data_IF_093410849035
#
_entry.id   IF_093410849035
#
_cell.length_a   1.000
_cell.length_b   1.000
_cell.length_c   1.000
_cell.angle_alpha   90.00
_cell.angle_beta   90.00
_cell.angle_gamma   90.00
#
_symmetry.space_group_name_H-M   'P 1'
#
loop_
_entity.id
_entity.type
_entity.pdbx_description
1 polymer ?
#
# COMPACT_ATOMS: atom_id res chain seq x y z
N UNK A 1 -27.82 91.18 -21.75
CA UNK A 1 -29.73 91.14 -22.89
C UNK A 1 -29.48 89.57 -22.82
N UNK A 2 -30.74 89.52 -22.06
CA UNK A 2 -32.12 88.73 -22.20
C UNK A 2 -32.35 87.75 -23.31
N UNK A 3 -32.53 86.65 -22.87
CA UNK A 3 -33.62 85.91 -23.24
C UNK A 3 -34.20 84.54 -23.11
N UNK A 4 -35.14 84.37 -22.06
CA UNK A 4 -35.41 83.11 -21.56
C UNK A 4 -36.20 82.62 -22.67
N UNK A 5 -36.53 81.31 -22.77
CA UNK A 5 -37.66 80.50 -23.32
C UNK A 5 -38.04 79.36 -22.68
N UNK A 6 -39.20 78.92 -22.22
CA UNK A 6 -40.04 78.18 -21.46
C UNK A 6 -40.13 76.65 -21.58
N UNK A 7 -39.88 75.86 -20.95
CA UNK A 7 -40.33 74.57 -20.99
C UNK A 7 -41.65 73.74 -21.70
N UNK A 8 -41.82 72.71 -21.92
CA UNK A 8 -42.97 72.07 -21.47
C UNK A 8 -42.38 70.78 -20.45
N UNK A 9 -43.20 70.49 -19.44
CA UNK A 9 -43.13 68.92 -18.69
C UNK A 9 -43.63 67.97 -19.72
N UNK A 10 -43.39 67.46 -19.57
CA UNK A 10 -43.91 65.52 -20.05
C UNK A 10 -43.53 64.97 -19.25
N UNK A 11 -44.95 64.43 -18.38
CA UNK A 11 -44.98 63.25 -17.54
C UNK A 11 -44.80 62.16 -18.17
N UNK A 12 -43.79 61.30 -17.52
CA UNK A 12 -43.55 59.54 -18.25
C UNK A 12 -44.21 59.15 -17.01
N UNK A 13 -45.18 58.34 -17.12
CA UNK A 13 -45.47 57.01 -16.54
C UNK A 13 -44.35 56.13 -16.20
N UNK A 14 -43.84 55.78 -14.64
CA UNK A 14 -43.60 54.76 -14.42
C UNK A 14 -44.02 53.19 -14.69
N UNK A 15 -44.02 52.65 -15.34
CA UNK A 15 -43.98 51.15 -15.98
C UNK A 15 -43.10 50.29 -15.11
N UNK A 16 -43.59 49.83 -14.21
CA UNK A 16 -42.78 48.85 -13.20
C UNK A 16 -42.84 47.44 -13.68
N UNK A 17 -41.37 46.97 -14.04
CA UNK A 17 -41.62 45.91 -14.69
C UNK A 17 -40.70 45.08 -13.18
N UNK A 18 -42.01 43.79 -13.51
CA UNK A 18 -40.92 42.86 -12.20
C UNK A 18 -40.70 42.06 -12.75
N UNK A 19 -39.39 41.91 -12.75
CA UNK A 19 -38.74 41.37 -12.85
C UNK A 19 -38.54 40.09 -11.98
N UNK A 20 -39.09 38.60 -12.76
CA UNK A 20 -38.73 37.47 -11.93
C UNK A 20 -37.61 36.78 -11.65
N UNK A 21 -36.96 37.22 -10.35
CA UNK A 21 -35.51 36.32 -10.06
C UNK A 21 -35.65 34.84 -10.22
N UNK A 22 -35.36 34.28 -11.33
CA UNK A 22 -35.15 32.73 -11.37
C UNK A 22 -34.19 32.18 -10.79
N UNK A 23 -34.64 31.79 -9.89
CA UNK A 23 -33.73 31.02 -9.20
C UNK A 23 -32.69 30.17 -9.95
N UNK A 24 -31.35 30.11 -9.41
CA UNK A 24 -30.82 29.13 -10.31
C UNK A 24 -30.61 27.65 -9.83
N UNK A 25 -31.24 26.56 -10.69
CA UNK A 25 -32.07 25.50 -10.53
C UNK A 25 -30.85 24.18 -9.99
N UNK A 26 -30.80 24.05 -8.26
CA UNK A 26 -29.51 23.69 -7.92
C UNK A 26 -29.01 22.64 -8.59
N UNK A 27 -27.57 22.69 -8.77
CA UNK A 27 -26.94 21.53 -9.43
C UNK A 27 -27.43 20.22 -8.36
N UNK A 28 -27.92 19.29 -8.86
CA UNK A 28 -28.21 17.92 -8.34
C UNK A 28 -26.21 17.67 -8.24
N UNK A 29 -26.12 17.26 -7.27
CA UNK A 29 -24.93 16.51 -6.59
C UNK A 29 -25.10 14.94 -7.19
N UNK A 30 -24.94 14.37 -8.49
CA UNK A 30 -24.38 13.62 -9.00
C UNK A 30 -23.90 12.81 -7.72
N UNK A 31 -25.03 12.40 -6.96
CA UNK A 31 -24.27 10.96 -6.16
C UNK A 31 -23.83 10.02 -6.14
N UNK A 32 -22.01 10.26 -6.55
CA UNK A 32 -20.88 9.27 -6.53
C UNK A 32 -21.56 8.03 -5.79
N UNK A 33 -21.76 6.63 -6.99
CA UNK A 33 -22.12 4.78 -6.94
C UNK A 33 -21.48 4.92 -5.79
N UNK A 34 -22.22 4.50 -4.42
CA UNK A 34 -21.46 3.71 -3.22
C UNK A 34 -20.12 2.71 -4.08
N UNK A 35 -18.99 3.18 -3.18
CA UNK A 35 -18.05 2.05 -3.80
C UNK A 35 -18.55 0.60 -3.43
N UNK A 36 -18.33 0.11 -4.75
CA UNK A 36 -18.17 -1.35 -4.81
C UNK A 36 -17.12 -2.28 -3.58
N UNK A 37 -17.78 -2.69 -3.11
CA UNK A 37 -16.69 -3.89 -2.18
C UNK A 37 -16.06 -5.26 -3.38
N UNK A 38 -15.04 -5.34 -3.31
CA UNK A 38 -14.63 -6.23 -4.62
C UNK A 38 -13.84 -7.45 -3.99
N UNK A 39 -14.25 -8.75 -4.93
CA UNK A 39 -13.67 -10.09 -4.13
C UNK A 39 -12.51 -10.23 -5.11
N UNK A 40 -11.73 -10.43 -4.86
CA UNK A 40 -10.70 -11.07 -6.04
C UNK A 40 -10.41 -12.82 -5.43
N UNK A 41 -10.57 -13.80 -6.53
CA UNK A 41 -10.39 -15.10 -6.19
C UNK A 41 -9.62 -15.53 -7.29
N UNK A 42 -9.23 -14.80 -8.83
CA UNK A 42 -8.34 -15.22 -9.64
C UNK A 42 -6.65 -15.09 -9.01
N UNK A 43 -6.06 -15.93 -9.14
CA UNK A 43 -4.59 -16.12 -8.99
C UNK A 43 -4.16 -14.82 -10.06
N UNK A 44 -3.11 -14.47 -8.65
CA UNK A 44 -2.52 -12.89 -8.84
C UNK A 44 -3.55 -11.93 -9.40
N UNK A 45 -4.77 -11.84 -9.31
CA UNK A 45 -5.61 -11.16 -9.54
C UNK A 45 -5.57 -9.97 -8.54
N UNK A 46 -6.15 -8.51 -8.40
CA UNK A 46 -5.62 -7.04 -8.04
C UNK A 46 -6.53 -6.19 -8.54
N UNK A 47 -7.00 -5.18 -7.48
CA UNK A 47 -7.75 -4.11 -7.69
C UNK A 47 -6.52 -2.42 -7.22
N UNK A 48 -7.05 -1.37 -8.31
CA UNK A 48 -6.50 -0.22 -7.58
C UNK A 48 -7.80 0.29 -6.70
N UNK A 49 -6.94 1.00 -5.62
CA UNK A 49 -7.35 1.41 -4.70
C UNK A 49 -6.80 3.49 -4.56
N UNK A 50 -8.09 4.03 -4.55
CA UNK A 50 -7.52 5.37 -4.12
C UNK A 50 -8.72 5.90 -3.27
N UNK A 51 -7.69 6.19 -2.42
CA UNK A 51 -8.38 6.69 -0.88
C UNK A 51 -8.76 8.19 -0.40
N UNK A 52 -9.68 8.67 0.26
CA UNK A 52 -10.52 9.89 0.02
C UNK A 52 -9.43 11.20 0.41
N UNK A 53 -8.19 10.75 0.88
CA UNK A 53 -7.10 11.79 0.99
C UNK A 53 -6.23 11.41 -0.48
N UNK A 54 -6.41 10.88 -1.78
CA UNK A 54 -5.84 10.79 -2.98
C UNK A 54 -4.59 9.77 -2.86
N UNK A 55 -4.34 8.85 -1.50
CA UNK A 55 -3.12 7.93 -1.36
C UNK A 55 -4.18 6.76 -2.64
N UNK A 56 -3.13 6.62 -3.53
CA UNK A 56 -3.17 5.22 -4.46
C UNK A 56 -2.51 4.14 -3.89
N UNK A 57 -3.26 2.67 -3.79
CA UNK A 57 -2.70 1.65 -3.80
C UNK A 57 -3.48 0.13 -4.65
N UNK A 58 -2.55 -0.34 -4.87
CA UNK A 58 -2.98 -1.54 -5.14
C UNK A 58 -2.87 -2.90 -4.27
N UNK A 59 -4.17 -3.25 -4.00
CA UNK A 59 -4.44 -4.88 -3.37
C UNK A 59 -4.48 -5.36 -4.53
N UNK A 60 -3.94 -6.92 -3.93
CA UNK A 60 -3.24 -7.91 -4.81
C UNK A 60 -3.43 -9.28 -3.73
N UNK A 61 -4.41 -10.13 -4.87
CA UNK A 61 -4.49 -11.17 -4.21
C UNK A 61 -3.22 -12.61 -4.85
N UNK A 62 -2.25 -12.06 -4.23
CA UNK A 62 -0.94 -13.08 -4.76
C UNK A 62 -0.85 -14.30 -4.08
N UNK A 63 -1.55 -15.15 -4.82
CA UNK A 63 -1.69 -16.33 -4.70
C UNK A 63 -0.94 -17.53 -5.39
N UNK A 64 0.34 -17.28 -5.17
CA UNK A 64 1.43 -18.03 -6.39
C UNK A 64 1.55 -19.52 -6.45
N UNK A 65 1.02 -20.09 -5.07
CA UNK A 65 1.14 -21.59 -5.04
C UNK A 65 -0.08 -22.20 -5.43
N UNK A 66 -1.20 -21.56 -6.42
CA UNK A 66 -2.04 -22.04 -7.15
C UNK A 66 -3.30 -22.56 -6.36
N UNK A 67 -3.11 -22.43 -5.49
CA UNK A 67 -4.04 -23.21 -4.59
C UNK A 67 -5.37 -21.90 -4.28
N UNK A 68 -6.60 -21.95 -4.25
CA UNK A 68 -7.60 -21.57 -4.31
C UNK A 68 -7.95 -20.19 -3.01
N UNK A 69 -7.44 -18.86 -3.14
CA UNK A 69 -7.93 -17.79 -2.32
C UNK A 69 -8.89 -16.35 -2.46
N UNK A 70 -8.98 -16.38 -2.29
CA UNK A 70 -9.97 -15.12 -2.15
C UNK A 70 -9.81 -14.00 -1.12
N UNK A 71 -9.84 -12.68 -1.82
CA UNK A 71 -9.85 -11.58 -0.88
C UNK A 71 -11.00 -10.47 -1.14
N UNK A 72 -11.02 -9.70 -0.34
CA UNK A 72 -12.12 -8.91 -0.16
C UNK A 72 -11.43 -7.50 0.16
N UNK A 73 -12.21 -6.42 -0.45
CA UNK A 73 -11.57 -4.85 -0.07
C UNK A 73 -13.30 -4.57 -0.39
N UNK A 74 -12.96 -3.49 0.47
CA UNK A 74 -14.11 -2.37 0.81
C UNK A 74 -14.31 -1.27 -0.97
N UNK A 75 -13.45 -0.76 -1.20
CA UNK A 75 -13.09 0.12 -2.66
C UNK A 75 -12.89 1.55 -1.92
N UNK A 76 -12.53 1.08 -0.66
CA UNK A 76 -13.10 2.66 -0.76
C UNK A 76 -10.82 3.29 0.48
N UNK A 77 -10.68 1.49 0.92
CA UNK A 77 -9.53 1.83 1.61
C UNK A 77 -8.62 1.13 1.38
N UNK A 78 -6.95 0.92 1.23
CA UNK A 78 -6.01 -0.21 1.35
C UNK A 78 -6.20 -0.81 2.56
N UNK A 79 -7.06 -1.94 2.16
CA UNK A 79 -7.77 -2.62 3.09
C UNK A 79 -7.88 -3.84 2.40
N UNK A 80 -7.91 -5.52 3.02
CA UNK A 80 -8.52 -6.46 2.60
C UNK A 80 -8.74 -7.65 3.49
N UNK A 81 -9.19 -8.56 3.39
CA UNK A 81 -9.01 -9.91 4.29
C UNK A 81 -9.67 -10.64 3.19
N UNK A 82 -8.53 -11.97 3.78
CA UNK A 82 -8.74 -13.42 3.25
C UNK A 82 -10.42 -13.51 3.44
N UNK A 83 -10.86 -14.05 2.70
CA UNK A 83 -12.12 -14.64 2.74
C UNK A 83 -12.45 -16.25 2.80
N UNK A 84 -11.42 -16.71 1.79
CA UNK A 84 -11.39 -18.04 1.68
C UNK A 84 -9.85 -18.14 1.34
N UNK A 85 -8.98 -19.49 2.19
CA UNK A 85 -8.08 -19.82 1.78
C UNK A 85 -8.08 -21.59 1.57
N UNK A 86 -7.07 -21.97 0.88
CA UNK A 86 -6.65 -23.55 0.73
C UNK A 86 -5.29 -23.86 0.79
N UNK A 87 -4.58 -22.91 1.04
CA UNK A 87 -3.30 -22.76 1.39
C UNK A 87 -2.72 -24.13 2.41
N UNK A 88 -1.47 -24.72 1.82
CA UNK A 88 -1.50 -26.11 1.68
C UNK A 88 0.15 -26.56 1.98
N UNK A 89 0.66 -25.34 2.14
CA UNK A 89 2.26 -25.31 1.95
C UNK A 89 2.87 -25.64 3.41
N UNK A 90 3.41 -27.08 3.15
CA UNK A 90 4.78 -27.71 4.37
C UNK A 90 5.72 -27.69 4.03
N UNK A 91 6.40 -26.94 3.11
CA UNK A 91 7.69 -26.42 3.14
C UNK A 91 8.34 -25.18 3.24
N UNK A 92 9.15 -24.28 3.35
CA UNK A 92 9.71 -23.70 3.38
C UNK A 92 8.79 -22.12 2.90
N UNK A 93 8.49 -22.32 1.53
CA UNK A 93 7.96 -21.24 0.75
C UNK A 93 6.36 -21.34 1.41
N UNK A 94 5.95 -19.97 1.84
CA UNK A 94 4.34 -19.54 1.54
C UNK A 94 3.82 -20.06 0.17
N UNK A 95 2.45 -20.10 0.34
CA UNK A 95 1.43 -20.58 -1.01
C UNK A 95 0.97 -19.17 -1.80
N UNK A 96 1.37 -18.01 -0.62
CA UNK A 96 0.47 -17.09 -1.25
C UNK A 96 1.43 -16.03 -0.17
N UNK A 97 1.08 -14.27 -0.70
CA UNK A 97 1.01 -13.27 -0.23
C UNK A 97 0.07 -11.98 -0.50
N UNK A 98 -1.42 -12.60 -0.12
CA UNK A 98 -1.96 -11.25 -0.10
C UNK A 98 -1.66 -10.21 0.61
N UNK A 99 -1.86 -8.80 -0.65
CA UNK A 99 -1.29 -7.54 -0.02
C UNK A 99 -1.72 -6.76 -0.60
N UNK A 100 -1.32 -5.13 0.11
CA UNK A 100 -1.77 -4.38 -0.10
C UNK A 100 -0.54 -3.46 -0.49
N UNK A 101 0.01 -2.35 -1.29
CA UNK A 101 1.14 -1.80 -1.91
C UNK A 101 1.31 -0.38 -2.03
N UNK A 102 2.13 0.18 -2.29
CA UNK A 102 2.75 1.34 -3.05
C UNK A 102 3.81 1.24 -3.11
N UNK A 103 4.02 1.72 -4.68
CA UNK A 103 5.34 1.25 -5.77
C UNK A 103 4.96 0.64 -7.13
N UNK A 104 6.24 0.14 -7.16
CA UNK A 104 5.87 -0.90 -8.35
C UNK A 104 6.24 -2.39 -8.05
N UNK A 105 5.45 -3.42 -8.30
CA UNK A 105 5.69 -4.61 -7.81
C UNK A 105 5.38 -5.88 -9.21
N UNK A 106 5.96 -6.60 -9.26
CA UNK A 106 6.01 -7.67 -10.03
C UNK A 106 5.16 -7.25 -11.31
N UNK A 107 5.25 -6.14 -12.13
CA UNK A 107 4.82 -5.41 -13.09
C UNK A 107 3.55 -4.45 -12.98
N UNK A 108 3.40 -4.44 -11.89
CA UNK A 108 2.23 -3.76 -11.74
C UNK A 108 3.13 -2.38 -10.99
N UNK A 109 2.10 -0.76 -11.28
CA UNK A 109 2.59 0.02 -10.13
C UNK A 109 1.27 0.71 -9.90
N UNK A 110 1.18 1.19 -9.04
CA UNK A 110 0.59 2.29 -8.24
C UNK A 110 0.67 3.69 -9.17
N UNK A 111 -0.43 4.69 -9.09
CA UNK A 111 -0.49 6.04 -9.95
C UNK A 111 0.48 6.71 -9.29
N UNK A 112 0.98 7.91 -9.59
CA UNK A 112 1.48 8.75 -9.18
C UNK A 112 2.75 8.50 -7.83
N UNK A 113 3.12 7.27 -8.04
CA UNK A 113 4.45 7.07 -7.01
C UNK A 113 5.48 7.74 -7.32
N UNK A 114 6.37 7.49 -6.44
CA UNK A 114 7.43 8.18 -6.67
C UNK A 114 8.78 6.72 -6.40
N UNK A 115 7.93 5.71 -6.26
CA UNK A 115 8.82 4.92 -6.36
C UNK A 115 8.42 4.07 -7.93
N UNK A 116 9.52 3.32 -8.15
CA UNK A 116 10.75 3.54 -7.99
C UNK A 116 11.99 4.28 -8.03
N UNK A 117 12.18 4.45 -6.75
CA UNK A 117 13.59 5.32 -6.72
C UNK A 117 15.06 4.73 -6.09
N UNK A 118 16.10 5.88 -6.78
CA UNK A 118 17.59 5.15 -6.16
C UNK A 118 17.13 4.88 -4.29
N UNK A 119 18.29 4.28 -4.05
CA UNK A 119 18.08 4.48 -2.38
C UNK A 119 18.77 5.50 -1.75
N UNK A 120 19.72 6.26 -2.73
CA UNK A 120 20.24 7.29 -1.77
C UNK A 120 19.69 8.83 -2.13
N UNK A 121 18.47 8.62 -2.73
CA UNK A 121 17.24 9.77 -2.87
C UNK A 121 15.98 9.32 -1.50
N UNK A 122 15.95 8.45 -1.18
CA UNK A 122 14.85 7.94 -0.25
C UNK A 122 15.49 8.75 1.10
N UNK A 123 14.74 9.63 0.93
CA UNK A 123 14.94 10.83 2.10
C UNK A 123 13.90 10.26 3.64
N UNK A 124 12.98 9.94 3.69
CA UNK A 124 11.93 9.24 4.30
C UNK A 124 11.56 8.00 3.99
N UNK A 125 10.98 7.21 4.50
CA UNK A 125 10.38 6.04 4.62
C UNK A 125 9.45 5.46 5.41
N UNK A 126 7.85 5.48 5.93
CA UNK A 126 7.29 5.11 6.56
C UNK A 126 6.17 4.78 6.38
N UNK A 127 5.46 3.66 7.38
CA UNK A 127 4.50 3.18 7.04
C UNK A 127 3.50 2.67 8.48
N UNK A 128 1.86 3.02 8.10
CA UNK A 128 1.16 2.41 9.15
C UNK A 128 0.58 1.67 8.92
N UNK A 129 -0.21 0.40 9.56
CA UNK A 129 -0.21 -1.06 9.28
C UNK A 129 -1.44 -1.33 10.23
N UNK A 130 -2.73 -1.74 10.94
CA UNK A 130 -3.21 -2.44 11.20
C UNK A 130 -3.88 -3.72 11.11
N UNK A 131 -3.60 -5.04 11.36
CA UNK A 131 -4.13 -5.93 10.96
C UNK A 131 -5.12 -6.87 12.11
N UNK A 132 -6.20 -7.76 11.26
CA UNK A 132 -6.79 -8.50 12.19
C UNK A 132 -5.69 -10.09 12.54
N UNK A 133 -5.55 -10.95 13.03
CA UNK A 133 -4.58 -12.09 13.44
C UNK A 133 -5.86 -13.11 13.28
N UNK A 134 -5.29 -14.80 13.17
CA UNK A 134 -6.00 -15.76 13.04
C UNK A 134 -5.22 -16.87 14.37
N UNK A 135 -5.87 -17.30 14.97
CA UNK A 135 -5.30 -18.40 15.91
C UNK A 135 -5.33 -20.01 14.99
N UNK A 136 -5.10 -19.92 14.12
CA UNK A 136 -4.71 -20.82 13.02
C UNK A 136 -4.28 -21.37 11.58
N UNK A 137 -3.36 -22.02 11.22
CA UNK A 137 -2.52 -22.14 10.09
C UNK A 137 -1.38 -21.76 10.33
N UNK A 138 -0.25 -21.50 9.77
CA UNK A 138 0.88 -21.18 10.01
C UNK A 138 0.88 -19.80 8.74
N UNK A 139 1.37 -18.52 9.33
CA UNK A 139 1.44 -17.52 8.61
C UNK A 139 2.45 -16.39 9.33
N UNK A 140 2.97 -15.83 8.63
CA UNK A 140 3.27 -14.29 9.13
C UNK A 140 2.16 -12.78 8.79
N UNK A 141 2.63 -11.74 9.21
CA UNK A 141 1.80 -10.55 8.88
C UNK A 141 3.36 -9.71 8.54
N UNK A 142 3.44 -8.86 7.45
CA UNK A 142 4.86 -8.62 6.96
C UNK A 142 4.46 -7.53 6.11
N UNK A 143 5.80 -6.22 6.71
CA UNK A 143 5.50 -5.14 5.07
C UNK A 143 7.22 -6.16 4.59
N UNK A 144 7.09 -6.34 2.75
CA UNK A 144 7.83 -6.62 2.24
C UNK A 144 8.59 -5.33 1.39
N UNK A 145 9.44 -5.04 1.13
CA UNK A 145 10.17 -3.89 0.22
C UNK A 145 11.05 -4.62 -0.80
N UNK A 146 10.99 -4.55 -2.02
CA UNK A 146 11.94 -4.77 -2.90
C UNK A 146 12.68 -3.99 -3.17
N UNK A 147 13.73 -4.43 -3.58
CA UNK A 147 15.23 -3.20 -3.83
C UNK A 147 15.53 -4.11 -5.23
N UNK A 148 15.40 -3.71 -6.54
CA UNK A 148 16.52 -3.77 -7.63
C UNK A 148 17.54 -3.38 -8.07
N UNK A 149 18.47 -3.63 -8.81
CA UNK A 149 19.52 -3.46 -8.87
C UNK A 149 19.42 -2.25 -10.36
N UNK A 150 18.63 -2.22 -11.08
CA UNK A 150 18.23 -1.13 -11.82
C UNK A 150 16.64 -0.84 -11.60
N UNK A 151 16.05 0.35 -12.29
CA UNK A 151 14.95 0.93 -12.05
C UNK A 151 13.38 -0.32 -12.23
N UNK A 152 13.83 -0.68 -13.55
CA UNK A 152 13.22 -2.11 -14.11
C UNK A 152 13.09 -3.05 -13.28
N UNK A 153 13.66 -3.20 -12.52
CA UNK A 153 13.74 -4.78 -11.72
C UNK A 153 12.08 -5.23 -11.13
N UNK A 154 11.42 -4.10 -11.15
CA UNK A 154 10.23 -4.42 -10.89
C UNK A 154 9.27 -4.85 -11.69
N UNK A 155 9.54 -5.17 -13.00
CA UNK A 155 8.86 -6.14 -14.14
C UNK A 155 9.08 -7.72 -13.77
N UNK A 156 9.42 -7.90 -12.30
CA UNK A 156 9.60 -9.93 -12.04
C UNK A 156 10.88 -9.99 -12.06
N UNK A 157 11.80 -9.23 -11.68
CA UNK A 157 13.38 -9.35 -11.96
C UNK A 157 13.96 -9.43 -10.12
N UNK A 158 13.65 -10.42 -9.68
CA UNK A 158 14.27 -10.27 -8.30
C UNK A 158 15.78 -10.22 -8.14
N UNK A 159 16.34 -9.25 -8.24
CA UNK A 159 18.04 -9.16 -8.79
C UNK A 159 18.86 -8.26 -7.49
N UNK A 160 18.14 -7.87 -6.35
CA UNK A 160 18.62 -6.87 -5.54
C UNK A 160 18.35 -8.00 -3.80
N UNK A 161 17.30 -7.06 -3.46
CA UNK A 161 16.97 -7.71 -2.18
C UNK A 161 15.74 -7.72 -2.01
N UNK A 162 15.03 -8.65 -1.13
CA UNK A 162 13.90 -8.58 -0.58
C UNK A 162 13.72 -8.43 0.82
N UNK A 163 13.72 -7.23 1.97
CA UNK A 163 13.20 -6.78 2.77
C UNK A 163 12.12 -7.04 3.49
N UNK A 164 11.45 -8.23 4.44
CA UNK A 164 10.90 -8.66 5.35
C UNK A 164 10.66 -8.26 6.38
N UNK A 165 9.60 -7.02 6.86
CA UNK A 165 9.89 -7.23 8.01
C UNK A 165 8.55 -7.18 9.05
N UNK A 166 9.08 -8.37 9.67
CA UNK A 166 8.06 -9.28 10.22
C UNK A 166 7.20 -8.76 11.54
N UNK A 167 5.78 -8.16 11.89
CA UNK A 167 5.61 -7.31 12.95
C UNK A 167 4.55 -8.85 13.72
N UNK A 168 4.42 -9.90 13.03
CA UNK A 168 3.62 -10.68 13.77
C UNK A 168 4.05 -12.53 12.99
N UNK A 169 3.47 -13.17 13.86
CA UNK A 169 3.60 -14.85 13.06
C UNK A 169 3.03 -15.98 13.91
N UNK A 170 2.18 -16.59 13.40
CA UNK A 170 1.56 -17.54 13.98
C UNK A 170 2.55 -18.99 13.69
N UNK A 171 2.35 -20.12 14.31
CA UNK A 171 2.93 -21.22 13.90
C UNK A 171 4.83 -21.28 13.60
N UNK A 172 5.16 -20.31 13.48
CA UNK A 172 6.53 -19.67 13.36
C UNK A 172 7.42 -19.52 14.06
N UNK A 173 8.18 -20.15 14.79
CA UNK A 173 8.77 -19.39 16.00
C UNK A 173 9.87 -19.13 15.63
N UNK A 174 10.20 -18.16 16.69
CA UNK A 174 11.73 -17.07 15.90
C UNK A 174 13.00 -18.14 16.77
N UNK A 175 13.82 -18.51 15.63
CA UNK A 175 14.93 -19.04 16.08
C UNK A 175 15.76 -18.16 16.61
N UNK A 176 17.14 -18.42 17.41
CA UNK A 176 18.00 -17.43 18.17
C UNK A 176 18.44 -17.02 16.76
N UNK A 177 18.61 -15.26 16.98
CA UNK A 177 19.18 -14.68 15.57
C UNK A 177 20.13 -13.11 16.34
N UNK A 178 20.91 -12.60 15.92
CA UNK A 178 21.25 -11.38 15.88
C UNK A 178 19.92 -10.45 16.18
N UNK A 179 20.42 -9.53 17.24
CA UNK A 179 19.25 -8.25 17.23
C UNK A 179 19.83 -6.89 17.25
N UNK A 180 19.15 -6.32 16.53
CA UNK A 180 19.22 -4.68 16.24
C UNK A 180 17.94 -3.88 16.93
N UNK A 181 18.26 -2.45 17.37
CA UNK A 181 17.71 -1.90 17.30
C UNK A 181 17.37 -0.91 16.31
N UNK A 182 16.09 -0.76 15.78
CA UNK A 182 15.76 0.57 14.85
C UNK A 182 14.14 1.03 15.15
N UNK A 183 14.01 2.30 14.75
CA UNK A 183 12.90 2.96 15.83
C UNK A 183 12.42 2.57 16.81
N UNK A 184 12.97 2.80 17.91
CA UNK A 184 12.80 2.43 19.34
C UNK A 184 12.13 0.77 19.44
N UNK A 185 12.29 -0.11 18.09
CA UNK A 185 11.69 -1.57 18.53
C UNK A 185 13.27 -2.54 18.19
N UNK A 186 13.28 -3.15 18.65
CA UNK A 186 13.84 -4.62 18.97
C UNK A 186 13.73 -5.46 17.68
N UNK A 187 14.72 -5.97 16.89
CA UNK A 187 14.53 -7.00 16.05
C UNK A 187 15.45 -7.76 15.99
N UNK A 188 14.92 -9.03 15.43
CA UNK A 188 15.90 -10.25 15.10
C UNK A 188 16.20 -10.19 13.58
N UNK A 189 17.50 -10.73 13.21
CA UNK A 189 17.87 -10.26 11.73
C UNK A 189 18.33 -12.01 11.12
N UNK A 190 17.74 -12.16 10.34
CA UNK A 190 18.28 -13.05 9.42
C UNK A 190 18.50 -12.81 7.94
N UNK A 191 19.37 -13.55 7.53
CA UNK A 191 19.92 -13.25 6.08
C UNK A 191 20.01 -14.97 5.36
N UNK A 192 19.63 -14.59 4.26
CA UNK A 192 19.65 -15.67 3.18
C UNK A 192 20.03 -15.41 1.72
N UNK A 193 20.33 -16.27 0.61
CA UNK A 193 20.33 -15.82 -0.63
C UNK A 193 19.64 -16.99 -1.01
N UNK A 194 18.36 -15.91 -1.66
CA UNK A 194 16.95 -16.75 -1.85
C UNK A 194 17.11 -17.14 -3.47
N UNK A 195 16.65 -17.61 -4.02
CA UNK A 195 16.81 -18.39 -5.75
C UNK A 195 15.42 -19.05 -6.44
N UNK A 196 15.65 -18.60 -7.23
CA UNK A 196 14.49 -18.73 -8.35
C UNK A 196 14.52 -18.92 -9.68
N UNK A 197 14.64 -19.95 -10.01
CA UNK A 197 15.51 -20.33 -11.39
C UNK A 197 16.55 -19.59 -11.24
N UNK A 198 17.03 -19.22 -12.25
CA UNK A 198 18.45 -18.00 -12.53
C UNK A 198 18.76 -16.74 -11.91
N UNK A 199 17.45 -16.86 -11.15
CA UNK A 199 17.51 -15.39 -10.34
C UNK A 199 17.97 -15.99 -9.33
N UNK A 200 18.31 -14.64 -8.35
CA UNK A 200 18.71 -14.96 -6.94
C UNK A 200 18.87 -13.37 -6.73
N UNK A 201 18.73 -13.27 -4.95
CA UNK A 201 19.07 -12.00 -4.27
C UNK A 201 19.14 -12.01 -2.93
N UNK A 202 19.26 -11.09 -2.47
CA UNK A 202 19.61 -11.11 -1.08
C UNK A 202 18.26 -11.48 -0.33
N UNK A 203 17.55 -12.34 0.21
CA UNK A 203 16.54 -12.00 1.31
C UNK A 203 17.44 -11.74 2.74
N UNK A 204 16.49 -10.55 3.63
CA UNK A 204 16.46 -10.44 4.82
C UNK A 204 15.25 -10.04 5.11
N UNK A 205 15.27 -11.04 6.05
CA UNK A 205 14.11 -10.84 7.20
C UNK A 205 14.50 -10.29 8.42
N UNK A 206 13.51 -9.11 8.68
CA UNK A 206 13.68 -8.77 10.24
C UNK A 206 12.70 -8.95 10.62
N UNK A 207 12.48 -9.70 11.77
CA UNK A 207 11.50 -9.61 13.09
C UNK A 207 10.86 -9.30 13.74
N UNK A 208 10.38 -8.41 14.43
CA UNK A 208 10.02 -8.29 15.87
C UNK A 208 9.77 -9.07 16.84
N UNK A 209 10.70 -8.47 17.90
CA UNK A 209 11.08 -9.25 18.93
C UNK A 209 10.11 -9.42 20.39
N UNK A 210 9.25 -8.28 19.85
CA UNK A 210 7.90 -8.18 20.32
C UNK A 210 6.81 -8.09 19.07
N UNK A 211 6.05 -8.88 19.08
CA UNK A 211 4.83 -8.91 17.89
C UNK A 211 3.66 -8.16 18.28
N UNK A 212 3.25 -7.07 17.30
CA UNK A 212 2.61 -6.73 17.38
C UNK A 212 1.36 -6.72 15.63
N UNK A 213 0.06 -6.36 16.17
CA UNK A 213 -1.25 -5.85 15.28
C UNK A 213 -1.27 -4.60 14.77
N UNK A 214 -0.66 -3.89 15.31
CA UNK A 214 -0.63 -2.19 14.86
C UNK A 214 0.59 -1.35 15.03
N UNK A 215 1.13 -1.04 13.94
CA UNK A 215 2.12 0.39 14.09
C UNK A 215 1.52 1.47 13.38
N UNK A 216 2.12 2.30 14.06
CA UNK A 216 1.88 4.09 13.40
C UNK A 216 2.64 4.99 12.98
N UNK A 217 3.24 4.91 11.87
CA UNK A 217 4.44 5.96 11.31
C UNK A 217 5.31 5.19 11.22
N UNK A 218 5.44 3.65 11.65
CA UNK A 218 6.90 2.92 11.69
C UNK A 218 7.84 3.31 10.91
N UNK A 219 8.94 3.98 11.18
CA UNK A 219 10.13 4.47 10.72
C UNK A 219 11.09 3.30 9.63
N UNK A 220 10.49 3.19 8.46
CA UNK A 220 11.50 1.72 7.67
C UNK A 220 12.56 2.40 7.55
N UNK A 221 13.18 3.89 7.46
CA UNK A 221 14.26 4.05 6.83
C UNK A 221 15.53 3.38 7.78
N UNK A 222 15.54 3.44 9.24
CA UNK A 222 16.14 3.29 10.06
C UNK A 222 16.75 1.45 9.80
N UNK A 223 15.90 0.76 9.48
CA UNK A 223 15.87 -0.62 9.11
C UNK A 223 16.09 -0.72 7.66
N UNK A 224 16.30 -0.11 6.80
CA UNK A 224 17.17 -0.54 5.37
C UNK A 224 18.35 0.03 5.96
N UNK A 225 19.05 1.14 6.45
CA UNK A 225 20.03 1.88 6.47
C UNK A 225 20.62 0.82 7.13
N UNK A 226 21.03 0.07 8.08
CA UNK A 226 21.00 -0.97 9.33
C UNK A 226 21.36 -2.29 7.67
N UNK A 227 20.56 -2.45 7.53
CA UNK A 227 20.93 -3.60 5.95
C UNK A 227 21.54 -3.24 5.22
N UNK A 228 21.94 -1.93 4.96
CA UNK A 228 23.02 -1.36 3.51
C UNK A 228 23.80 -1.33 4.11
N UNK A 229 23.67 -0.89 5.55
CA UNK A 229 25.11 -0.98 6.36
C UNK A 229 25.68 -2.55 6.26
N UNK A 230 25.26 -3.39 6.17
CA UNK A 230 25.86 -5.11 6.30
C UNK A 230 25.89 -5.27 4.78
N UNK A 231 25.80 -4.37 3.40
CA UNK A 231 26.28 -4.30 2.58
C UNK A 231 24.83 -5.40 1.36
N UNK A 232 23.83 -5.63 2.75
CA UNK A 232 22.94 -6.37 1.68
C UNK A 232 22.34 -5.77 0.58
N UNK A 233 21.80 -4.68 0.74
CA UNK A 233 21.23 -3.56 0.17
C UNK A 233 22.38 -2.42 -0.51
N UNK A 234 22.44 -2.23 -1.13
CA UNK A 234 23.34 -1.06 -1.99
C UNK A 234 23.44 0.10 -2.91
N UNK A 235 23.53 1.15 -2.28
CA UNK A 235 23.28 2.69 -2.06
C UNK A 235 22.75 2.37 -4.09
N UNK A 236 23.14 2.28 -4.56
CA UNK A 236 23.35 2.06 -5.91
C UNK A 236 21.99 1.61 -6.80
N UNK A 237 21.28 0.71 -5.71
CA UNK A 237 19.99 0.50 -6.03
C UNK A 237 19.01 0.78 -6.26
N UNK A 238 17.64 0.48 -6.27
CA UNK A 238 16.47 1.01 -6.55
C UNK A 238 15.56 0.62 -5.80
N UNK A 239 15.06 1.23 -4.69
CA UNK A 239 13.72 0.62 -3.85
C UNK A 239 12.74 0.87 -4.83
N UNK A 240 11.78 -0.63 -5.22
CA UNK A 240 10.48 -0.30 -5.64
C UNK A 240 9.48 -0.45 -5.10
N UNK A 241 9.07 -0.95 -4.28
CA UNK A 241 7.99 -0.92 -3.30
C UNK A 241 7.85 -0.77 -1.82
N UNK A 242 6.59 -0.51 -0.88
CA UNK A 242 6.95 -1.14 0.39
C UNK A 242 5.09 -2.17 0.31
N UNK A 243 5.21 -3.11 0.55
CA UNK A 243 4.19 -4.09 0.45
C UNK A 243 3.92 -4.19 1.77
N UNK A 244 2.29 -4.43 2.47
CA UNK A 244 1.79 -4.92 3.68
C UNK A 244 1.22 -6.20 3.24
N UNK A 245 1.11 -7.77 3.75
CA UNK A 245 0.53 -8.61 3.53
C UNK A 245 0.77 -9.94 5.08
N UNK A 246 0.08 -10.66 4.39
CA UNK A 246 0.50 -12.18 5.05
C UNK A 246 1.07 -13.10 4.50
N UNK A 247 2.36 -13.62 4.25
CA UNK A 247 2.97 -14.89 3.99
C UNK A 247 2.00 -15.76 4.61
N UNK A 248 1.46 -16.86 3.82
CA UNK A 248 0.45 -18.16 4.41
C UNK A 248 0.85 -19.25 3.66
N UNK A 249 1.23 -20.05 5.07
CA UNK A 249 1.36 -21.49 4.46
C UNK A 249 0.57 -22.32 4.18
N UNK A 250 -0.07 -22.25 5.40
CA UNK A 250 -1.48 -23.31 5.93
C UNK A 250 -2.33 -22.00 5.92
N UNK A 251 -3.58 -22.45 6.01
CA UNK A 251 -5.32 -21.59 6.73
C UNK A 251 -5.15 -20.01 5.79
N UNK A 252 -5.06 -19.21 6.55
CA UNK A 252 -5.76 -17.80 6.54
C UNK A 252 -6.52 -16.94 6.63
N UNK A 253 -7.80 -17.66 6.46
CA UNK A 253 -8.87 -17.45 6.38
C UNK A 253 -9.62 -17.05 7.27
N UNK A 254 -9.77 -15.22 7.57
CA UNK A 254 -10.04 -14.27 8.33
C UNK A 254 -8.88 -13.34 9.00
N UNK A 255 -7.44 -13.94 8.14
CA UNK A 255 -6.20 -12.49 8.41
C UNK A 255 -7.01 -11.58 7.27
N UNK A 256 -6.95 -10.12 8.53
CA UNK A 256 -7.10 -9.21 7.24
C UNK A 256 -6.42 -7.92 7.32
N UNK A 257 -5.79 -6.67 6.34
CA UNK A 257 -5.55 -5.66 6.71
C UNK A 257 -6.78 -4.66 6.72
N UNK A 258 -6.75 -4.00 7.84
CA UNK A 258 -7.87 -3.22 8.26
C UNK A 258 -7.43 -1.99 7.76
N UNK A 259 -6.22 -1.23 7.89
CA UNK A 259 -6.19 -0.53 7.45
C UNK A 259 -4.26 -0.32 6.88
N UNK A 260 -3.57 0.23 5.68
CA UNK A 260 -2.60 0.86 5.20
C UNK A 260 -2.23 2.10 4.40
N UNK A 261 -0.86 1.96 5.18
CA UNK A 261 -0.73 3.49 4.36
C UNK A 261 1.22 3.76 4.59
N UNK A 262 1.37 4.02 3.24
CA UNK A 262 2.95 4.25 3.20
C UNK A 262 3.25 5.72 2.65
N UNK A 263 4.13 6.63 3.35
CA UNK A 263 4.76 8.21 3.22
C UNK A 263 6.34 7.71 2.47
N UNK A 264 6.96 8.34 1.66
CA UNK A 264 7.55 7.72 0.87
C UNK A 264 8.03 9.24 0.73
N UNK A 265 9.09 9.84 0.81
CA UNK A 265 9.90 11.16 0.38
C UNK A 265 11.27 10.78 -0.28
N UNK A 266 10.90 11.59 -1.54
CA UNK A 266 13.25 11.29 -2.18
C UNK A 266 13.24 12.78 -2.51
#
# INVERSE_FOLDING_TARGET
MLSRRSAPLVVLGLIASLAALASPAGASLAGQAPPRTTTICQQLGWTPVTTPAGGRYIVRNDNFGGRTECIRNDGLRPNFSVTSSAASSHGPEAAAYPNVFYGCSWGLCTDQSVLPAPVTQVRAASASWSIATMARGRWNAAFDIWFGKQRSAYQGQATGAELMIWLNAHNDPASPAKTFVADHRRWYLYHWVARLGTKQWNYVQVRAVHPTTHVSGLNLLPVIRHVEGMGLIRRDWWMLNVESGFEIWTGGTGLATRSFSAHIRT
#
